data_IF_310551080277
#
_entry.id   IF_310551080277
#
_cell.length_a   1.000
_cell.length_b   1.000
_cell.length_c   1.000
_cell.angle_alpha   90.00
_cell.angle_beta   90.00
_cell.angle_gamma   90.00
#
_symmetry.space_group_name_H-M   'P 1'
#
loop_
_entity.id
_entity.type
_entity.pdbx_description
1 polymer ?
#
# COMPACT_ATOMS: atom_id res chain seq x y z
N UNK A 1 8.62 -26.29 -4.71
CA UNK A 1 9.56 -26.36 -4.45
C UNK A 1 10.08 -25.00 -3.95
N UNK A 2 10.11 -24.79 -2.67
CA UNK A 2 10.72 -23.43 -1.51
C UNK A 2 12.20 -23.42 -2.14
N UNK A 3 12.10 -22.38 -2.71
CA UNK A 3 14.05 -21.67 -3.25
C UNK A 3 14.59 -21.41 -2.33
N UNK A 4 15.97 -21.97 -1.88
CA UNK A 4 16.21 -21.67 -0.81
C UNK A 4 17.73 -20.78 -1.18
N UNK A 5 17.08 -19.89 -2.03
CA UNK A 5 17.74 -18.70 -2.31
C UNK A 5 17.07 -17.85 -1.14
N UNK A 6 15.79 -18.14 -0.99
CA UNK A 6 14.86 -17.14 0.37
C UNK A 6 15.52 -16.80 1.73
N UNK A 7 16.41 -17.71 2.12
CA UNK A 7 16.34 -17.50 3.59
C UNK A 7 18.11 -17.03 3.46
N UNK A 8 18.61 -17.35 2.15
CA UNK A 8 20.55 -16.98 2.09
C UNK A 8 20.40 -15.81 1.81
N UNK A 9 19.60 -14.88 1.08
CA UNK A 9 19.49 -13.87 0.55
C UNK A 9 18.74 -12.64 1.22
N UNK A 10 17.73 -13.29 2.22
CA UNK A 10 16.76 -12.66 2.63
C UNK A 10 17.52 -11.71 4.03
N UNK A 11 17.12 -10.36 3.77
CA UNK A 11 17.82 -9.29 4.71
C UNK A 11 16.98 -9.39 6.49
N UNK A 12 17.70 -10.52 7.15
CA UNK A 12 17.44 -10.78 8.44
C UNK A 12 17.38 -9.60 9.36
N UNK A 13 18.29 -8.27 9.08
CA UNK A 13 18.50 -6.99 9.45
C UNK A 13 17.37 -6.47 9.79
N UNK A 14 16.62 -6.32 8.46
CA UNK A 14 15.64 -5.16 8.38
C UNK A 14 14.31 -6.18 9.02
N UNK A 15 14.15 -7.60 8.85
CA UNK A 15 13.30 -8.34 9.30
C UNK A 15 13.18 -7.88 11.24
N UNK A 16 14.46 -8.23 11.80
CA UNK A 16 14.57 -7.87 13.37
C UNK A 16 13.82 -6.52 13.20
N UNK A 17 14.94 -4.88 12.72
CA UNK A 17 14.13 -3.78 12.67
C UNK A 17 12.69 -3.55 12.58
N UNK A 18 12.20 -4.51 11.73
CA UNK A 18 10.84 -4.12 11.73
C UNK A 18 9.51 -4.82 12.66
N UNK A 19 10.36 -5.80 13.31
CA UNK A 19 9.53 -6.80 14.44
C UNK A 19 10.00 -5.91 15.96
N UNK A 20 10.72 -5.25 15.80
CA UNK A 20 11.53 -4.53 17.13
C UNK A 20 10.82 -3.50 17.12
N UNK A 21 10.60 -2.22 15.77
CA UNK A 21 9.18 -1.25 15.91
C UNK A 21 7.67 -1.62 16.02
N UNK A 22 7.19 -2.54 15.37
CA UNK A 22 6.07 -3.30 15.56
C UNK A 22 5.74 -4.20 17.19
N UNK A 23 7.09 -4.18 18.00
CA UNK A 23 6.58 -4.57 19.05
C UNK A 23 6.28 -3.55 19.75
N UNK A 24 7.31 -2.18 19.93
CA UNK A 24 7.15 -1.29 20.83
C UNK A 24 5.98 -0.62 20.31
N UNK A 25 5.43 -0.73 18.96
CA UNK A 25 3.97 -0.10 18.63
C UNK A 25 3.30 -1.19 19.30
N UNK A 26 2.77 -2.06 19.91
CA UNK A 26 1.92 -3.02 20.47
C UNK A 26 2.13 -2.63 22.17
N UNK A 27 3.42 -1.95 22.61
CA UNK A 27 3.62 -2.14 24.12
C UNK A 27 2.79 -0.73 24.23
N UNK A 28 3.67 0.46 23.35
CA UNK A 28 2.87 1.88 23.55
C UNK A 28 1.22 1.89 23.15
N UNK A 29 0.33 0.75 22.48
CA UNK A 29 -1.29 0.89 22.60
C UNK A 29 -1.63 0.27 23.58
N UNK A 30 -0.62 -0.76 24.36
CA UNK A 30 -1.60 -1.93 25.20
C UNK A 30 -1.54 -0.55 26.55
N UNK A 31 -0.29 0.61 26.85
CA UNK A 31 0.02 1.62 27.55
C UNK A 31 -0.85 2.63 27.52
N UNK A 32 -1.47 2.93 26.06
CA UNK A 32 -2.81 3.79 25.69
C UNK A 32 -4.13 3.59 25.99
N UNK A 33 -4.24 1.76 25.20
CA UNK A 33 -5.49 1.44 26.04
C UNK A 33 -5.79 1.32 27.04
N UNK A 34 -4.84 1.11 28.16
CA UNK A 34 -4.89 0.43 29.65
C UNK A 34 -5.84 1.15 30.47
N UNK A 35 -6.21 3.13 30.10
CA UNK A 35 -7.03 3.62 30.61
C UNK A 35 -8.66 2.94 30.43
N UNK A 36 -8.87 2.72 29.33
CA UNK A 36 -9.97 2.24 28.49
C UNK A 36 -10.51 0.88 29.06
N UNK A 37 -11.54 0.49 29.90
CA UNK A 37 -12.46 -0.75 30.21
C UNK A 37 -13.11 -0.50 28.41
N UNK A 38 -11.94 -1.63 27.52
CA UNK A 38 -12.68 -2.21 26.04
C UNK A 38 -14.31 -3.37 26.65
N UNK A 39 -15.43 -2.52 26.02
CA UNK A 39 -16.14 -3.85 26.10
C UNK A 39 -16.18 -4.25 24.65
N UNK A 40 -15.49 -5.58 24.47
CA UNK A 40 -15.14 -6.38 23.55
C UNK A 40 -13.20 -7.05 23.30
N UNK A 41 -13.40 -7.01 22.01
CA UNK A 41 -11.55 -7.70 21.98
C UNK A 41 -10.75 -6.67 22.32
N UNK A 42 -9.46 -6.32 23.34
CA UNK A 42 -8.85 -5.65 23.29
C UNK A 42 -7.74 -5.08 22.12
N UNK A 43 -7.21 -3.83 22.19
CA UNK A 43 -6.99 -3.05 20.92
C UNK A 43 -5.65 -3.94 20.30
N UNK A 44 -4.95 -4.17 21.62
CA UNK A 44 -3.64 -4.60 21.52
C UNK A 44 -3.26 -6.08 20.73
N UNK A 45 -4.47 -7.01 21.22
CA UNK A 45 -5.19 -8.03 20.40
C UNK A 45 -5.32 -8.36 19.23
N UNK A 46 -5.73 -7.39 18.96
CA UNK A 46 -6.22 -6.73 18.03
C UNK A 46 -4.91 -6.60 16.46
N UNK A 47 -4.26 -5.66 17.27
CA UNK A 47 -2.80 -5.26 16.31
C UNK A 47 -1.99 -6.40 16.51
N UNK A 48 -2.30 -7.55 17.67
CA UNK A 48 -1.29 -8.68 17.16
C UNK A 48 -1.65 -9.98 16.25
N UNK A 49 -3.15 -9.63 15.71
CA UNK A 49 -3.93 -10.61 14.73
C UNK A 49 -3.19 -9.65 13.40
N UNK A 50 -3.32 -8.58 12.99
CA UNK A 50 -3.15 -7.70 11.90
C UNK A 50 -1.62 -7.72 12.08
N UNK A 51 -0.62 -8.12 13.23
CA UNK A 51 1.13 -8.37 12.57
C UNK A 51 0.88 -9.31 11.90
N UNK A 52 0.49 -10.46 12.48
CA UNK A 52 0.56 -12.11 12.12
C UNK A 52 -0.12 -11.92 10.79
N UNK A 53 -1.22 -11.76 10.35
CA UNK A 53 -1.52 -11.21 8.77
C UNK A 53 -0.81 -10.53 8.21
N UNK A 54 0.13 -9.66 8.44
CA UNK A 54 1.03 -8.62 7.80
C UNK A 54 2.04 -10.00 7.54
N UNK A 55 3.01 -10.37 8.36
CA UNK A 55 3.85 -11.26 8.13
C UNK A 55 4.00 -12.41 7.43
N UNK A 56 2.46 -12.75 7.61
CA UNK A 56 1.54 -13.99 6.41
C UNK A 56 1.92 -13.50 5.26
N UNK A 57 1.47 -12.47 4.91
CA UNK A 57 1.00 -11.73 3.80
C UNK A 57 2.85 -11.12 3.49
N UNK A 58 3.58 -10.71 3.77
CA UNK A 58 4.75 -10.39 3.11
C UNK A 58 5.54 -12.29 3.23
N UNK A 59 5.48 -12.97 3.71
CA UNK A 59 6.26 -14.42 3.45
C UNK A 59 5.41 -14.94 1.74
N UNK A 60 4.35 -14.78 1.63
CA UNK A 60 3.86 -15.11 0.61
C UNK A 60 4.16 -14.14 -0.54
N UNK A 61 4.57 -12.83 -0.72
CA UNK A 61 4.60 -12.03 -1.71
C UNK A 61 6.36 -12.32 -1.93
N UNK A 62 7.12 -12.49 -0.72
CA UNK A 62 8.74 -13.04 -0.70
C UNK A 62 8.82 -14.10 -1.50
N UNK A 63 7.86 -14.93 -1.67
CA UNK A 63 7.62 -16.59 -2.42
C UNK A 63 7.48 -16.60 -3.37
N UNK A 64 6.75 -15.29 -4.39
CA UNK A 64 6.42 -14.76 -5.38
C UNK A 64 7.24 -14.92 -6.29
N UNK A 65 7.41 -14.70 -7.55
CA UNK A 65 8.74 -14.23 -8.54
C UNK A 65 8.22 -12.79 -8.85
N UNK A 66 8.92 -11.75 -8.87
CA UNK A 66 8.91 -10.19 -9.31
C UNK A 66 8.47 -10.35 -10.38
N UNK A 67 9.26 -11.53 -11.59
CA UNK A 67 8.50 -11.23 -12.87
C UNK A 67 6.82 -11.58 -13.13
N UNK A 68 6.24 -12.18 -12.14
CA UNK A 68 4.58 -12.11 -12.16
C UNK A 68 4.14 -10.79 -11.58
N UNK A 69 4.91 -10.62 -10.56
CA UNK A 69 4.49 -8.80 -10.07
C UNK A 69 4.37 -8.01 -11.02
N UNK A 70 5.59 -7.94 -11.86
CA UNK A 70 5.65 -6.98 -13.02
C UNK A 70 4.42 -7.18 -13.89
N UNK A 71 4.07 -8.74 -14.53
CA UNK A 71 3.12 -8.73 -15.50
C UNK A 71 1.86 -8.49 -14.89
N UNK A 72 1.37 -8.21 -13.66
CA UNK A 72 0.55 -7.82 -12.98
C UNK A 72 0.13 -6.22 -12.90
N UNK A 73 1.55 -5.47 -12.89
CA UNK A 73 1.55 -4.29 -12.31
C UNK A 73 -0.06 -3.63 -12.62
N UNK A 74 0.13 -3.57 -14.15
CA UNK A 74 -0.85 -2.61 -14.80
C UNK A 74 -2.37 -3.46 -14.73
N UNK A 75 -2.58 -4.58 -14.29
CA UNK A 75 -3.93 -5.22 -13.83
C UNK A 75 -4.27 -4.77 -12.47
N UNK A 76 -3.31 -5.03 -11.46
CA UNK A 76 -3.81 -4.52 -10.01
C UNK A 76 -3.74 -2.79 -10.06
N UNK A 77 -3.02 -1.99 -11.13
CA UNK A 77 -3.73 -0.56 -11.35
C UNK A 77 -4.81 -0.18 -11.52
N UNK A 78 -5.00 -1.06 -12.52
CA UNK A 78 -6.69 -0.96 -13.30
C UNK A 78 -8.06 -1.43 -11.39
N UNK A 79 -7.41 -2.27 -10.77
CA UNK A 79 -8.08 -2.98 -10.01
C UNK A 79 -8.02 -1.87 -8.80
N UNK A 80 -7.03 -1.26 -8.54
CA UNK A 80 -7.49 -0.50 -6.96
C UNK A 80 -7.78 1.33 -8.03
N UNK A 81 -7.60 1.42 -9.17
CA UNK A 81 -8.78 2.64 -9.24
C UNK A 81 -10.06 2.60 -9.59
N UNK A 82 -10.68 1.30 -9.64
CA UNK A 82 -11.54 1.35 -9.42
C UNK A 82 -11.83 0.92 -8.28
N UNK A 83 -11.30 0.54 -7.69
CA UNK A 83 -11.54 0.50 -5.65
C UNK A 83 -11.72 2.23 -5.38
N UNK A 84 -10.66 2.62 -5.89
CA UNK A 84 -11.29 4.24 -5.23
C UNK A 84 -11.86 4.60 -5.79
N UNK A 85 -12.56 4.64 -7.32
CA UNK A 85 -13.74 5.04 -7.56
C UNK A 85 -14.97 4.62 -6.77
N UNK A 86 -14.81 3.14 -6.78
CA UNK A 86 -16.19 2.77 -5.54
C UNK A 86 -16.21 3.22 -4.28
N UNK A 87 -15.09 4.12 -3.48
CA UNK A 87 -15.38 4.44 -2.50
C UNK A 87 -16.14 6.06 -2.44
N UNK A 88 -15.51 6.58 -3.34
CA UNK A 88 -16.52 7.45 -3.74
C UNK A 88 -17.95 7.16 -3.56
N UNK A 89 -18.24 6.14 -4.05
CA UNK A 89 -19.97 5.58 -4.45
C UNK A 89 -20.37 4.67 -3.15
N UNK A 90 -19.47 4.45 -2.33
CA UNK A 90 -20.07 3.34 -1.36
C UNK A 90 -19.13 3.50 -0.10
N UNK A 91 -18.09 4.14 -0.21
CA UNK A 91 -17.77 4.41 0.62
C UNK A 91 -18.28 5.10 1.97
N UNK A 92 -17.95 4.87 3.47
CA UNK A 92 -18.46 5.76 4.70
C UNK A 92 -17.95 6.58 5.30
N UNK A 93 -18.81 7.27 4.96
CA UNK A 93 -18.26 9.12 5.53
C UNK A 93 -17.81 8.76 6.80
N UNK A 94 -16.56 9.36 7.05
CA UNK A 94 -15.98 8.80 9.10
C UNK A 94 -15.57 10.08 9.22
N UNK A 95 -15.82 10.87 9.57
CA UNK A 95 -14.92 12.31 10.46
C UNK A 95 -14.43 13.43 9.16
N UNK A 96 -16.07 13.54 8.01
CA UNK A 96 -15.87 14.59 7.11
C UNK A 96 -15.04 13.45 6.03
N UNK A 97 -14.40 12.30 5.57
CA UNK A 97 -13.69 12.01 4.91
C UNK A 97 -14.37 10.44 4.41
N UNK A 98 -14.81 9.99 3.01
CA UNK A 98 -15.41 8.84 2.62
C UNK A 98 -13.71 8.15 2.42
N UNK A 99 -13.37 7.18 3.15
CA UNK A 99 -11.93 6.83 2.65
C UNK A 99 -11.85 5.04 2.81
N UNK A 100 -13.14 4.68 3.56
CA UNK A 100 -13.37 3.07 3.90
C UNK A 100 -14.39 2.66 3.34
N UNK A 101 -13.79 1.98 2.70
CA UNK A 101 -14.95 0.20 2.55
C UNK A 101 -15.59 -0.22 3.68
N UNK A 102 -16.19 -0.63 4.09
CA UNK A 102 -16.65 -1.44 5.51
C UNK A 102 -17.23 -3.15 4.63
N UNK A 103 -16.23 -3.70 4.94
CA UNK A 103 -17.15 -4.81 4.28
C UNK A 103 -17.51 -6.29 5.36
N UNK A 104 -17.98 -5.10 6.50
CA UNK A 104 -18.54 -5.73 7.93
C UNK A 104 -17.63 -6.23 8.80
N UNK A 105 -16.39 -7.14 8.40
CA UNK A 105 -15.83 -7.92 8.94
C UNK A 105 -14.70 -7.17 9.04
N UNK A 106 -13.76 -6.24 7.90
CA UNK A 106 -12.68 -5.36 8.38
C UNK A 106 -13.22 -4.22 7.04
N UNK A 107 -12.51 -3.09 7.65
CA UNK A 107 -12.29 -2.24 6.69
C UNK A 107 -11.44 -2.16 5.49
N UNK A 108 -11.34 -1.84 4.26
CA UNK A 108 -10.37 -1.43 3.28
C UNK A 108 -10.40 -0.15 2.87
N UNK A 109 -8.90 0.26 2.88
CA UNK A 109 -8.52 1.67 2.57
C UNK A 109 -7.80 1.78 1.39
N UNK A 110 -8.44 1.68 0.16
CA UNK A 110 -8.00 1.47 -1.04
C UNK A 110 -7.07 2.57 -1.60
N UNK A 111 -6.44 3.65 -1.02
CA UNK A 111 -5.60 4.41 -0.98
C UNK A 111 -4.35 4.00 -0.30
N UNK A 112 -4.14 2.83 0.55
CA UNK A 112 -2.97 2.48 0.80
C UNK A 112 -2.55 0.92 -0.39
N UNK A 113 -3.30 0.03 -0.84
CA UNK A 113 -2.52 -0.61 -2.26
C UNK A 113 -2.75 0.40 -2.94
N UNK A 114 -2.64 1.30 -3.24
CA UNK A 114 -2.56 2.31 -4.64
C UNK A 114 -1.01 2.88 -4.31
N UNK A 115 -0.47 2.97 -3.38
CA UNK A 115 1.18 3.85 -2.79
C UNK A 115 2.07 2.40 -3.41
N UNK A 116 1.67 1.31 -3.44
CA UNK A 116 2.57 -0.20 -3.66
C UNK A 116 2.37 -0.10 -5.46
N UNK A 117 1.04 -0.19 -5.83
CA UNK A 117 0.48 -0.53 -6.96
C UNK A 117 1.48 0.48 -8.15
N UNK A 118 0.92 1.88 -7.64
CA UNK A 118 2.13 2.81 -8.44
C UNK A 118 3.33 2.91 -8.50
N UNK A 119 3.88 2.44 -7.83
CA UNK A 119 5.71 1.99 -7.51
C UNK A 119 5.42 1.13 -8.57
N UNK A 120 4.66 0.13 -8.23
CA UNK A 120 4.83 -1.26 -9.70
C UNK A 120 4.61 -0.57 -10.64
N UNK A 121 3.67 -0.11 -11.21
CA UNK A 121 3.32 0.59 -12.59
C UNK A 121 4.53 1.21 -13.21
N UNK A 122 5.08 1.78 -12.61
CA UNK A 122 5.69 3.20 -12.56
C UNK A 122 6.99 1.74 -13.02
N UNK A 123 7.60 1.06 -12.40
CA UNK A 123 8.70 0.23 -12.42
C UNK A 123 8.66 -0.72 -14.10
N UNK A 124 7.41 -0.83 -14.00
CA UNK A 124 7.09 -1.25 -15.15
C UNK A 124 7.22 -0.57 -16.40
N UNK A 125 6.81 0.75 -16.53
CA UNK A 125 6.61 1.29 -17.62
C UNK A 125 8.02 2.29 -18.13
N UNK A 126 9.10 2.08 -16.69
CA UNK A 126 10.38 2.95 -17.07
C UNK A 126 11.32 1.86 -17.15
N UNK A 127 11.15 0.90 -17.03
CA UNK A 127 12.10 -0.69 -17.39
C UNK A 127 12.01 -0.82 -18.83
N UNK A 128 10.96 -0.70 -19.68
CA UNK A 128 10.45 -0.89 -20.88
C UNK A 128 10.88 0.09 -21.55
N UNK A 129 10.73 1.36 -21.08
CA UNK A 129 11.07 2.75 -21.87
C UNK A 129 12.36 2.66 -22.50
N UNK A 130 12.87 2.46 -23.68
CA UNK A 130 14.26 2.23 -24.31
C UNK A 130 14.96 3.65 -24.09
N UNK A 131 16.58 3.53 -23.24
CA UNK A 131 16.63 4.29 -22.16
C UNK A 131 17.42 5.21 -23.42
N UNK A 132 17.62 4.83 -24.42
CA UNK A 132 18.62 5.72 -25.34
C UNK A 132 17.85 7.44 -25.94
N UNK A 133 16.54 6.95 -25.94
CA UNK A 133 16.13 8.14 -26.27
C UNK A 133 15.73 9.31 -25.57
N UNK A 134 16.17 9.45 -24.51
CA UNK A 134 15.82 10.36 -24.07
C UNK A 134 14.53 10.81 -23.34
N UNK A 135 13.73 11.38 -22.34
CA UNK A 135 12.38 11.63 -22.11
C UNK A 135 12.23 12.85 -22.70
N UNK A 136 11.31 12.75 -23.95
CA UNK A 136 10.90 14.52 -24.20
C UNK A 136 9.56 14.54 -23.15
N UNK A 137 9.04 15.94 -23.27
CA UNK A 137 8.33 16.69 -22.50
C UNK A 137 6.98 16.05 -22.92
N UNK A 138 6.79 15.47 -24.08
CA UNK A 138 5.67 14.63 -24.26
C UNK A 138 5.51 13.35 -23.75
N UNK A 139 6.34 12.76 -23.32
CA UNK A 139 6.76 11.15 -23.00
C UNK A 139 6.38 11.04 -21.69
N UNK A 140 6.56 12.65 -21.11
CA UNK A 140 6.04 12.59 -19.40
C UNK A 140 4.94 12.91 -19.50
N UNK A 141 3.39 13.13 -20.45
CA UNK A 141 2.73 13.02 -20.10
C UNK A 141 1.52 12.01 -19.58
N UNK A 142 2.53 11.01 -20.66
CA UNK A 142 1.68 9.08 -19.74
C UNK A 142 1.62 9.05 -18.57
N UNK A 143 3.39 9.45 -17.85
CA UNK A 143 3.28 8.70 -16.48
C UNK A 143 2.48 9.98 -15.60
N UNK A 144 2.88 11.51 -16.30
CA UNK A 144 1.96 12.26 -15.13
C UNK A 144 0.82 12.26 -15.21
N UNK A 145 0.14 11.40 -15.95
CA UNK A 145 -1.67 10.82 -16.04
C UNK A 145 -1.69 9.78 -15.25
N UNK A 146 -0.52 8.88 -15.42
CA UNK A 146 -0.97 7.52 -14.12
C UNK A 146 -0.93 8.03 -12.80
N UNK A 147 -0.11 9.22 -12.64
CA UNK A 147 0.09 9.91 -11.29
C UNK A 147 -1.11 10.78 -10.80
N UNK A 148 -1.40 11.39 -11.66
CA UNK A 148 -2.92 12.42 -11.57
C UNK A 148 -4.28 11.73 -11.35
N UNK A 149 -4.42 10.84 -12.25
CA UNK A 149 -5.45 10.31 -11.97
C UNK A 149 -5.58 9.43 -10.32
N UNK A 150 -4.92 8.54 -10.13
CA UNK A 150 -4.90 8.43 -8.71
C UNK A 150 -5.04 9.57 -7.55
N UNK A 151 -4.13 10.37 -7.80
CA UNK A 151 -4.04 11.62 -6.71
C UNK A 151 -5.20 12.66 -6.76
N UNK A 152 -5.72 12.33 -7.84
CA UNK A 152 -6.94 13.30 -7.70
C UNK A 152 -8.27 12.59 -7.46
N UNK A 153 -8.37 11.44 -7.57
CA UNK A 153 -9.61 10.60 -6.78
C UNK A 153 -9.14 10.54 -5.39
N UNK A 154 -8.24 10.53 -5.12
CA UNK A 154 -7.69 10.97 -3.40
C UNK A 154 -8.37 11.83 -3.17
N UNK A 155 -7.85 12.72 -3.66
CA UNK A 155 -7.94 14.29 -3.25
C UNK A 155 -9.77 14.37 -2.78
N UNK A 156 -10.38 14.02 -3.92
CA UNK A 156 -12.25 13.54 -3.97
C UNK A 156 -12.41 12.81 -3.01
N UNK A 157 -11.43 12.37 -1.73
CA UNK A 157 -11.76 11.49 -0.65
C UNK A 157 -11.68 11.71 0.51
N UNK A 158 -11.86 13.08 0.25
CA UNK A 158 -10.74 14.52 1.44
C UNK A 158 -9.51 14.14 1.88
N UNK A 159 -8.83 13.11 1.53
CA UNK A 159 -7.49 12.76 1.77
C UNK A 159 -6.32 13.40 1.14
N UNK A 160 -5.86 14.43 1.87
CA UNK A 160 -5.08 15.08 1.10
C UNK A 160 -3.60 14.56 1.30
N UNK A 161 -3.67 13.83 2.74
CA UNK A 161 -2.28 13.52 3.39
C UNK A 161 -1.73 12.19 2.47
N UNK A 162 -2.67 11.33 2.30
CA UNK A 162 -2.47 10.24 0.93
C UNK A 162 -2.38 10.35 -0.23
N UNK A 163 -3.11 11.27 -0.76
CA UNK A 163 -2.92 12.72 -1.85
C UNK A 163 -1.31 12.85 -2.26
N UNK A 164 -1.09 13.27 -1.04
CA UNK A 164 0.71 13.93 -1.41
C UNK A 164 0.98 12.94 -1.13
N UNK A 165 1.48 11.71 -0.31
CA UNK A 165 2.15 10.58 -0.18
C UNK A 165 2.38 10.16 -2.06
N UNK A 166 1.12 9.82 -2.23
CA UNK A 166 1.08 9.04 -3.78
C UNK A 166 1.66 10.19 -5.02
N UNK A 167 1.48 11.41 -4.28
CA UNK A 167 2.02 12.14 -5.70
C UNK A 167 3.36 12.11 -5.11
N UNK A 168 4.28 12.34 -4.11
CA UNK A 168 5.75 12.19 -3.78
C UNK A 168 6.20 11.13 -4.00
N UNK A 169 5.93 9.85 -4.29
CA UNK A 169 6.38 9.04 -4.78
C UNK A 169 6.15 8.90 -6.18
N UNK A 170 5.12 8.58 -6.75
CA UNK A 170 5.11 8.86 -8.12
C UNK A 170 6.10 10.20 -8.72
N UNK A 171 6.24 11.19 -7.79
CA UNK A 171 7.15 12.46 -8.68
C UNK A 171 8.42 11.98 -8.05
N UNK A 172 8.66 10.76 -7.16
CA UNK A 172 10.14 10.60 -7.03
C UNK A 172 10.84 9.71 -8.35
N UNK A 173 9.98 8.84 -8.85
CA UNK A 173 10.14 8.08 -9.63
C UNK A 173 10.88 8.59 -11.22
N UNK A 174 9.48 9.76 -11.00
CA UNK A 174 9.60 10.53 -12.57
C UNK A 174 10.95 10.87 -12.97
#
# INVERSE_FOLDING_TARGET
MFDRRLFTNFDWTLLVVVLLVTGFGVVNIYSASSSYRDIGTPYFLKQLYWIVAGLTLCLTVCSLDYHLLEDFAYWLYGAVLILLVMVLLVGKTTMGATRWIDLGFFNIQPSEPMKIVIIMTFARFFSRYPVFKGLTLRDLAYPLLLLGVPALLIMKQPDLGTAVLVSLIGGTML
#
